data_IF_613917024781
#
_entry.id   IF_613917024781
#
_cell.length_a   1.000
_cell.length_b   1.000
_cell.length_c   1.000
_cell.angle_alpha   90.00
_cell.angle_beta   90.00
_cell.angle_gamma   90.00
#
_symmetry.space_group_name_H-M   'P 1'
#
loop_
_entity.id
_entity.type
_entity.pdbx_description
1 polymer ?
#
# COMPACT_ATOMS: atom_id res chain seq x y z
N UNK A 1 -2.90 7.60 36.73
CA UNK A 1 -3.07 7.53 35.51
C UNK A 1 -3.54 7.62 34.63
N UNK A 2 -3.57 8.50 33.58
CA UNK A 2 -4.00 8.94 32.41
C UNK A 2 -4.03 8.06 31.27
N UNK A 3 -5.14 7.77 31.32
CA UNK A 3 -5.19 7.16 29.76
C UNK A 3 -5.53 7.65 28.50
N UNK A 4 -4.59 8.34 27.77
CA UNK A 4 -4.29 9.11 26.77
C UNK A 4 -5.44 8.73 25.64
N UNK A 5 -6.67 9.20 25.79
CA UNK A 5 -7.50 8.82 24.66
C UNK A 5 -7.48 10.26 23.33
N UNK A 6 -6.95 10.31 21.93
CA UNK A 6 -7.02 10.99 21.48
C UNK A 6 -5.75 11.34 20.73
N UNK A 7 -4.85 10.86 19.88
CA UNK A 7 -4.44 11.08 18.16
C UNK A 7 -4.29 9.59 17.60
N UNK A 8 -4.94 8.93 16.70
CA UNK A 8 -3.88 8.04 15.76
C UNK A 8 -3.28 8.79 15.34
N UNK A 9 -1.66 8.28 15.94
CA UNK A 9 -0.67 9.28 15.52
C UNK A 9 0.08 8.70 14.57
N UNK A 10 0.74 9.42 14.18
CA UNK A 10 1.84 8.58 12.76
C UNK A 10 3.34 8.27 13.53
N UNK A 11 3.56 7.09 13.52
CA UNK A 11 4.92 6.78 14.04
C UNK A 11 6.01 7.51 13.56
N UNK A 12 6.55 8.31 14.85
CA UNK A 12 7.56 8.89 15.03
C UNK A 12 8.73 8.33 16.23
N UNK A 13 9.57 7.20 15.62
CA UNK A 13 10.50 6.69 16.51
C UNK A 13 11.71 6.68 15.81
N UNK A 14 12.76 6.38 16.88
CA UNK A 14 14.38 6.68 16.55
C UNK A 14 14.79 5.54 17.60
N UNK A 15 15.69 4.80 16.97
CA UNK A 15 16.32 3.76 17.53
C UNK A 15 15.62 2.69 18.72
N UNK A 16 14.35 2.68 18.19
CA UNK A 16 13.41 1.68 18.62
C UNK A 16 13.74 -0.10 18.44
N UNK A 17 13.26 -0.77 19.00
CA UNK A 17 12.81 -1.88 19.23
C UNK A 17 11.41 -2.52 19.23
N UNK A 18 10.84 -3.12 18.03
CA UNK A 18 9.30 -3.13 17.65
C UNK A 18 9.55 -4.92 17.40
N UNK A 19 9.86 -5.73 17.59
CA UNK A 19 9.86 -7.10 16.96
C UNK A 19 9.02 -7.96 17.10
N UNK A 20 8.41 -8.92 16.71
CA UNK A 20 7.59 -9.75 16.65
C UNK A 20 5.64 -9.30 17.17
N UNK A 21 5.90 -7.89 15.96
CA UNK A 21 4.45 -7.70 16.47
C UNK A 21 3.79 -7.10 15.61
N UNK A 22 1.86 -7.29 15.93
CA UNK A 22 1.14 -7.09 14.94
C UNK A 22 1.05 -5.26 14.35
N UNK A 23 1.50 -4.75 13.24
CA UNK A 23 0.79 -3.65 12.78
C UNK A 23 -0.17 -3.57 11.60
N UNK A 24 -1.19 -4.75 11.27
CA UNK A 24 -2.33 -5.46 10.39
C UNK A 24 -2.87 -3.97 10.70
N UNK A 25 -3.40 -3.38 9.45
CA UNK A 25 -4.50 -2.48 8.90
C UNK A 25 -3.69 -1.22 9.59
N UNK A 26 -2.51 -0.90 9.75
CA UNK A 26 -2.59 0.59 10.21
C UNK A 26 -2.09 1.62 9.11
N UNK A 27 -2.10 2.59 9.57
CA UNK A 27 -2.01 3.61 8.94
C UNK A 27 -1.13 4.17 9.35
N UNK A 28 0.15 4.22 8.84
CA UNK A 28 1.36 4.52 8.74
C UNK A 28 1.98 5.93 8.00
N UNK A 29 0.88 6.52 7.15
CA UNK A 29 0.99 7.81 6.52
C UNK A 29 1.90 8.70 7.47
N UNK A 30 2.41 9.44 6.09
CA UNK A 30 3.74 10.22 7.10
C UNK A 30 4.24 10.21 8.61
N UNK A 31 4.62 8.73 8.70
CA UNK A 31 5.06 8.11 9.81
C UNK A 31 6.79 8.58 9.54
N UNK A 32 7.59 8.61 10.59
CA UNK A 32 9.09 9.13 10.33
C UNK A 32 9.48 7.85 11.86
N UNK A 33 10.42 6.77 10.86
CA UNK A 33 10.98 6.06 11.69
C UNK A 33 12.29 5.85 11.19
N UNK A 34 13.25 6.37 12.20
CA UNK A 34 14.64 6.36 11.52
C UNK A 34 15.73 4.91 12.62
N UNK A 35 16.30 4.16 12.29
CA UNK A 35 17.23 2.98 12.74
C UNK A 35 16.21 2.11 13.92
N UNK A 36 15.18 1.88 13.29
CA UNK A 36 14.40 1.33 14.04
C UNK A 36 13.73 -0.17 13.91
N UNK A 37 13.73 -1.31 14.64
CA UNK A 37 13.48 -2.79 14.40
C UNK A 37 12.64 -3.30 14.76
N UNK A 38 11.85 -3.63 13.41
CA UNK A 38 10.37 -4.60 13.51
C UNK A 38 10.36 -5.82 13.16
N UNK A 39 11.82 -6.40 13.38
CA UNK A 39 11.88 -7.57 12.74
C UNK A 39 10.94 -9.17 12.90
N UNK A 40 10.66 -9.23 12.15
CA UNK A 40 9.22 -10.59 12.26
C UNK A 40 7.93 -10.32 12.84
N UNK A 41 7.79 -8.74 12.83
CA UNK A 41 6.68 -8.31 12.43
C UNK A 41 5.61 -8.59 11.72
N UNK A 42 4.25 -8.58 11.69
CA UNK A 42 2.99 -8.97 10.87
C UNK A 42 2.44 -7.64 10.35
N UNK A 43 2.76 -6.90 8.74
CA UNK A 43 2.96 -4.89 8.55
C UNK A 43 1.21 -5.68 7.61
N UNK A 44 1.09 -6.35 7.17
CA UNK A 44 -0.21 -6.55 6.01
C UNK A 44 -1.05 -5.72 6.53
N UNK A 45 -1.85 -5.23 5.04
CA UNK A 45 -2.35 -4.31 5.06
C UNK A 45 -2.83 -2.38 5.22
N UNK A 46 -1.19 -2.59 5.73
CA UNK A 46 -1.08 -1.48 5.91
C UNK A 46 -0.31 -0.43 5.09
N UNK A 47 -0.70 0.60 5.23
CA UNK A 47 -0.48 2.48 4.17
C UNK A 47 0.62 2.68 5.01
N UNK A 48 1.78 3.69 3.62
CA UNK A 48 2.76 4.16 4.45
C UNK A 48 3.07 4.62 3.62
N UNK A 49 1.80 5.50 3.05
CA UNK A 49 2.15 6.86 2.12
C UNK A 49 2.69 7.98 2.95
N UNK A 50 3.54 8.49 2.09
CA UNK A 50 4.25 9.60 2.29
C UNK A 50 5.81 9.41 3.48
N UNK A 51 5.79 8.12 4.36
CA UNK A 51 6.50 7.25 5.37
C UNK A 51 7.97 7.48 5.08
N UNK A 52 8.33 7.63 6.10
CA UNK A 52 10.24 7.66 6.42
C UNK A 52 10.64 7.19 7.39
N UNK A 53 10.51 5.55 6.71
CA UNK A 53 11.44 4.40 7.19
C UNK A 53 12.66 4.34 6.88
N UNK A 54 13.61 5.33 7.24
CA UNK A 54 15.11 5.05 6.96
C UNK A 54 16.05 4.10 7.74
N UNK A 55 16.91 3.33 7.31
CA UNK A 55 17.72 2.67 8.39
C UNK A 55 17.14 1.73 8.93
N UNK A 56 16.03 1.04 8.49
CA UNK A 56 15.28 0.34 9.51
C UNK A 56 14.84 -1.16 9.05
N UNK A 57 15.25 -1.77 10.13
CA UNK A 57 15.31 -3.34 9.65
C UNK A 57 13.42 -4.23 9.74
N UNK A 58 13.33 -4.41 8.81
CA UNK A 58 12.27 -5.46 8.19
C UNK A 58 12.36 -7.15 8.00
N UNK A 59 13.23 -7.59 8.82
CA UNK A 59 13.97 -8.58 8.44
C UNK A 59 12.72 -9.46 8.60
N UNK A 60 11.94 -10.78 8.06
CA UNK A 60 11.61 -12.00 8.16
C UNK A 60 10.27 -11.35 8.62
N UNK A 61 9.81 -9.90 7.75
CA UNK A 61 8.46 -9.27 8.13
C UNK A 61 7.24 -9.91 7.03
N UNK A 62 6.13 -9.29 7.52
CA UNK A 62 4.97 -9.75 6.38
C UNK A 62 4.68 -8.48 5.71
N UNK A 63 4.07 -8.34 4.64
CA UNK A 63 3.35 -7.56 3.66
C UNK A 63 2.82 -7.86 2.86
N UNK A 64 1.24 -8.43 3.26
CA UNK A 64 0.35 -8.94 2.33
C UNK A 64 -0.50 -7.31 2.05
N UNK A 65 -0.50 -6.75 0.92
CA UNK A 65 -1.35 -5.70 0.02
C UNK A 65 -1.36 -4.22 0.99
N UNK A 66 0.26 -4.45 1.45
CA UNK A 66 0.60 -3.46 1.91
C UNK A 66 1.03 -2.13 0.78
N UNK A 67 0.80 -0.93 0.79
CA UNK A 67 0.79 -0.04 -0.43
C UNK A 67 2.00 1.48 0.62
N UNK A 68 3.41 1.20 0.13
CA UNK A 68 3.92 1.95 -0.09
C UNK A 68 4.09 3.13 -1.44
N UNK A 69 3.77 4.21 -0.40
CA UNK A 69 3.49 5.49 -1.79
C UNK A 69 4.13 6.83 -1.49
N UNK A 70 5.02 7.26 -2.22
CA UNK A 70 6.36 7.78 -1.96
C UNK A 70 6.75 7.92 -0.63
N UNK A 71 6.99 6.66 -0.10
CA UNK A 71 7.79 5.97 0.90
C UNK A 71 9.90 6.16 0.81
N UNK A 72 10.11 6.60 2.16
CA UNK A 72 11.36 6.69 1.91
C UNK A 72 12.02 5.58 2.78
N UNK A 73 12.55 4.47 2.28
CA UNK A 73 13.09 3.63 2.80
C UNK A 73 14.84 3.10 2.75
N UNK A 74 15.33 4.34 2.86
CA UNK A 74 16.79 4.46 2.15
C UNK A 74 17.25 3.69 3.48
N UNK A 75 18.33 2.57 2.58
CA UNK A 75 19.72 2.19 3.94
C UNK A 75 18.54 1.02 4.79
N UNK A 76 16.98 0.39 4.33
CA UNK A 76 16.18 -0.37 4.71
C UNK A 76 16.79 -2.01 4.57
N UNK A 77 16.46 -2.75 5.16
CA UNK A 77 16.74 -3.89 5.33
C UNK A 77 15.17 -4.93 5.46
N UNK A 78 15.16 -5.56 4.61
CA UNK A 78 13.65 -6.43 3.45
C UNK A 78 14.41 -7.58 3.91
N UNK A 79 15.17 -8.44 4.57
CA UNK A 79 16.05 -9.55 4.03
C UNK A 79 14.74 -10.50 4.69
N UNK A 80 14.46 -11.28 3.85
CA UNK A 80 13.63 -12.88 4.07
C UNK A 80 12.06 -12.01 4.47
N UNK A 81 11.98 -11.05 4.20
CA UNK A 81 10.20 -10.33 4.47
C UNK A 81 9.79 -10.75 2.86
N UNK A 82 8.66 -11.18 3.15
CA UNK A 82 6.98 -11.19 2.30
C UNK A 82 6.59 -10.19 1.75
N UNK A 83 6.40 -10.05 0.73
CA UNK A 83 5.78 -9.48 0.07
C UNK A 83 4.62 -9.77 -1.06
N UNK A 84 3.05 -9.89 -1.08
CA UNK A 84 2.12 -10.64 -1.57
C UNK A 84 1.05 -9.39 -1.56
N UNK A 85 0.92 -9.15 -3.13
CA UNK A 85 -0.01 -7.95 -3.46
C UNK A 85 0.43 -6.80 -3.40
N UNK A 86 1.41 -6.65 -2.92
CA UNK A 86 2.06 -5.10 -2.37
C UNK A 86 2.38 -4.16 -3.50
N UNK A 87 2.23 -3.05 -3.26
CA UNK A 87 2.53 -2.25 -4.08
C UNK A 87 3.83 -0.54 -3.79
N UNK A 88 4.69 -0.97 -4.72
CA UNK A 88 5.76 0.24 -3.90
C UNK A 88 5.08 1.63 -5.31
N UNK A 89 5.01 2.50 -4.85
CA UNK A 89 4.29 3.88 -6.06
C UNK A 89 5.72 4.71 -5.66
N UNK A 90 6.25 5.28 -6.76
CA UNK A 90 7.33 6.61 -6.10
C UNK A 90 8.19 6.70 -5.22
N UNK A 91 8.57 5.33 -4.60
CA UNK A 91 9.77 4.96 -3.01
C UNK A 91 11.11 5.22 -3.54
N UNK A 92 11.81 5.48 -2.35
CA UNK A 92 13.00 5.23 -2.34
C UNK A 92 13.91 4.62 -1.89
N UNK A 93 14.41 4.20 -2.55
CA UNK A 93 15.27 2.40 -2.50
C UNK A 93 16.64 2.64 -2.13
N UNK A 94 17.39 3.71 -1.97
CA UNK A 94 18.52 3.76 -1.91
C UNK A 94 19.18 2.83 -1.25
N UNK A 95 19.85 1.95 -1.21
CA UNK A 95 20.80 1.18 -0.09
C UNK A 95 19.94 0.04 0.58
N UNK A 96 18.40 0.07 -0.05
CA UNK A 96 17.77 -0.97 0.44
C UNK A 96 17.88 -2.27 -0.12
N UNK A 97 17.80 -3.46 1.16
CA UNK A 97 18.23 -4.82 0.83
C UNK A 97 16.88 -5.45 0.91
N UNK A 98 16.86 -6.34 -0.12
CA UNK A 98 15.81 -7.33 -0.43
C UNK A 98 16.28 -8.61 -0.74
N UNK A 99 18.33 -9.20 -0.56
CA UNK A 99 18.33 -10.44 0.04
C UNK A 99 17.72 -11.45 0.30
N UNK A 100 16.88 -12.28 -0.09
CA UNK A 100 16.34 -13.70 0.18
C UNK A 100 14.94 -13.05 0.58
N UNK A 101 14.27 -12.30 -0.09
CA UNK A 101 12.69 -11.73 0.01
C UNK A 101 12.08 -12.16 -1.04
N UNK A 102 10.74 -12.53 -0.60
CA UNK A 102 10.00 -13.03 -1.57
C UNK A 102 8.98 -12.19 -2.04
N UNK A 103 8.43 -12.09 -3.55
CA UNK A 103 7.35 -11.48 -4.13
C UNK A 103 6.62 -12.15 -4.76
N UNK A 104 5.19 -12.39 -4.40
CA UNK A 104 4.03 -12.94 -4.69
C UNK A 104 3.16 -11.58 -5.42
N UNK A 105 2.86 -11.22 -7.25
CA UNK A 105 2.16 -9.91 -7.28
C UNK A 105 2.47 -8.71 -7.01
N UNK A 106 3.97 -8.44 -6.97
CA UNK A 106 4.24 -7.25 -5.98
C UNK A 106 4.80 -6.70 -7.16
N UNK A 107 4.26 -5.08 -7.16
CA UNK A 107 4.31 -4.18 -8.36
C UNK A 107 5.46 -2.81 -7.60
N UNK A 108 6.15 -2.26 -8.52
CA UNK A 108 6.75 -1.36 -8.32
C UNK A 108 6.41 -0.35 -9.72
N UNK A 109 5.61 0.82 -9.12
CA UNK A 109 4.79 1.78 -10.20
C UNK A 109 6.05 3.20 -9.96
N UNK A 110 7.11 3.70 -11.01
CA UNK A 110 7.56 4.96 -10.96
C UNK A 110 8.74 4.89 -9.74
N UNK A 111 9.42 3.88 -9.82
CA UNK A 111 10.50 3.49 -8.47
C UNK A 111 11.47 2.71 -9.42
N UNK A 112 13.08 3.35 -9.21
CA UNK A 112 14.07 3.05 -9.80
C UNK A 112 14.29 1.84 -8.71
N UNK A 113 14.40 0.88 -9.14
CA UNK A 113 14.82 -0.78 -8.28
C UNK A 113 16.22 -0.74 -8.41
N UNK A 114 17.01 0.18 -9.42
CA UNK A 114 18.66 -0.28 -9.24
C UNK A 114 19.02 -0.06 -8.88
N UNK A 115 18.55 1.16 -7.98
CA UNK A 115 19.20 1.57 -6.23
C UNK A 115 19.04 0.55 -5.24
N UNK A 116 18.30 0.01 -4.92
CA UNK A 116 18.26 -1.11 -3.95
C UNK A 116 19.45 -2.10 -4.25
N UNK A 117 19.41 -3.44 -3.95
CA UNK A 117 20.56 -4.29 -3.38
C UNK A 117 19.50 -5.64 -3.21
N UNK A 118 19.99 -6.93 -4.32
CA UNK A 118 19.51 -7.62 -4.43
C UNK A 118 18.02 -8.08 -4.79
N UNK A 119 17.25 -7.07 -5.79
CA UNK A 119 16.45 -6.84 -6.90
C UNK A 119 16.81 -6.56 -8.03
N UNK A 120 15.85 -7.20 -9.16
CA UNK A 120 16.36 -7.01 -10.91
C UNK A 120 14.97 -6.85 -11.32
N UNK A 121 14.90 -6.23 -12.41
CA UNK A 121 13.38 -6.65 -13.27
C UNK A 121 13.60 -7.78 -13.64
N UNK A 122 14.43 -9.19 -13.68
CA UNK A 122 13.91 -10.64 -13.74
C UNK A 122 13.50 -11.16 -12.14
N UNK A 123 13.24 -10.48 -11.15
CA UNK A 123 13.02 -11.23 -9.55
C UNK A 123 11.39 -12.07 -10.14
N UNK A 124 11.48 -13.03 -10.03
CA UNK A 124 9.91 -13.52 -9.92
C UNK A 124 8.98 -13.13 -8.79
N UNK A 125 7.59 -12.91 -9.43
CA UNK A 125 6.66 -12.27 -8.96
C UNK A 125 6.69 -10.47 -8.93
N UNK A 126 7.35 -10.20 -9.45
CA UNK A 126 6.77 -9.13 -9.49
C UNK A 126 6.68 -8.33 -11.26
N UNK A 127 5.77 -6.81 -11.01
CA UNK A 127 6.00 -6.35 -12.09
C UNK A 127 6.36 -4.44 -12.25
N UNK A 128 7.19 -3.84 -12.88
CA UNK A 128 7.18 -2.75 -13.17
C UNK A 128 6.23 -2.41 -13.81
N UNK A 129 6.32 -0.83 -13.37
CA UNK A 129 5.60 0.38 -14.30
C UNK A 129 6.18 1.29 -14.28
N UNK A 130 7.04 1.93 -15.72
CA UNK A 130 7.73 3.56 -15.12
C UNK A 130 6.85 4.15 -14.73
N UNK A 131 5.46 4.36 -15.78
CA UNK A 131 4.43 5.57 -15.39
C UNK A 131 2.95 4.39 -15.21
N UNK A 132 1.96 5.53 -14.67
CA UNK A 132 0.70 5.11 -14.25
C UNK A 132 -0.05 4.65 -15.42
N UNK A 133 -0.39 2.74 -15.38
CA UNK A 133 -0.59 2.39 -16.62
C UNK A 133 -1.68 2.75 -16.44
N UNK A 134 -1.58 2.81 -18.41
CA UNK A 134 -2.68 3.48 -19.13
C UNK A 134 -3.74 2.03 -19.48
N UNK A 135 -4.81 3.06 -19.27
CA UNK A 135 -6.54 1.86 -18.67
C UNK A 135 -7.15 2.12 -19.44
N UNK A 136 -8.10 1.63 -20.35
CA UNK A 136 -9.25 2.10 -21.12
C UNK A 136 -10.44 1.24 -20.09
N UNK A 137 -11.70 2.13 -20.01
CA UNK A 137 -12.46 1.55 -19.01
C UNK A 137 -14.26 1.86 -19.86
N UNK A 138 -15.12 1.74 -19.52
CA UNK A 138 -16.47 1.75 -19.64
C UNK A 138 -16.85 3.37 -19.15
N UNK A 139 -17.61 4.28 -19.72
CA UNK A 139 -18.20 5.10 -19.01
C UNK A 139 -18.83 5.15 -18.30
N UNK A 140 -19.79 3.87 -17.64
CA UNK A 140 -20.46 3.22 -16.33
C UNK A 140 -19.59 3.11 -15.07
N UNK A 141 -18.19 2.50 -15.43
CA UNK A 141 -17.40 2.02 -14.40
C UNK A 141 -16.72 3.41 -14.24
N UNK A 142 -16.34 4.03 -15.05
CA UNK A 142 -16.02 5.26 -14.61
C UNK A 142 -17.00 6.16 -13.66
N UNK A 143 -18.08 6.43 -14.11
CA UNK A 143 -19.06 7.39 -13.15
C UNK A 143 -19.31 6.49 -12.46
N UNK A 144 -19.38 4.94 -11.78
CA UNK A 144 -19.52 4.75 -10.38
C UNK A 144 -18.38 5.07 -9.53
N UNK A 145 -16.91 4.91 -10.02
CA UNK A 145 -15.52 5.12 -9.30
C UNK A 145 -15.61 6.42 -9.18
N UNK A 146 -16.08 7.73 -9.96
CA UNK A 146 -16.76 8.90 -9.20
C UNK A 146 -17.46 8.98 -8.37
N UNK A 147 -18.68 8.42 -8.76
CA UNK A 147 -20.22 8.20 -7.53
C UNK A 147 -19.07 7.73 -6.12
N UNK A 148 -18.40 6.81 -6.20
CA UNK A 148 -18.11 5.95 -5.11
C UNK A 148 -16.78 7.00 -4.09
N UNK A 149 -16.63 7.88 -4.68
CA UNK A 149 -15.47 8.97 -4.40
C UNK A 149 -16.22 10.22 -4.13
N UNK A 150 -17.52 10.37 -3.93
CA UNK A 150 -18.33 11.03 -3.11
C UNK A 150 -18.67 10.73 -1.59
N UNK A 151 -17.95 9.53 -1.67
CA UNK A 151 -17.96 8.82 0.05
C UNK A 151 -16.76 9.59 0.70
N UNK A 152 -17.12 10.92 1.56
CA UNK A 152 -15.41 10.94 2.36
C UNK A 152 -14.69 10.29 2.83
N UNK A 153 -15.13 8.74 3.24
CA UNK A 153 -13.76 7.90 3.94
C UNK A 153 -13.11 7.40 2.31
N UNK A 154 -14.10 6.83 1.40
CA UNK A 154 -13.29 6.94 -0.12
C UNK A 154 -12.13 7.98 -0.12
N UNK A 155 -13.08 8.62 -0.69
CA UNK A 155 -12.08 10.19 -0.97
C UNK A 155 -10.95 10.53 0.04
N UNK A 156 -11.17 10.45 1.51
CA UNK A 156 -9.89 10.60 2.36
C UNK A 156 -8.53 9.01 1.98
N UNK A 157 -9.39 7.94 2.04
CA UNK A 157 -8.35 6.73 1.36
C UNK A 157 -7.45 7.06 0.70
N UNK A 158 -7.61 7.81 -0.53
CA UNK A 158 -7.17 7.96 -1.71
C UNK A 158 -6.61 6.69 -3.14
N UNK A 159 -7.20 5.91 -2.32
CA UNK A 159 -7.17 4.36 -3.11
C UNK A 159 -7.38 4.74 -4.32
N UNK A 160 -8.60 5.22 -5.07
CA UNK A 160 -9.14 5.55 -6.22
C UNK A 160 -8.65 6.96 -6.55
N UNK A 161 -7.72 7.67 -6.50
CA UNK A 161 -7.46 8.79 -6.78
C UNK A 161 -5.73 8.69 -6.59
N UNK A 162 -4.88 9.55 -7.50
CA UNK A 162 -3.96 9.79 -7.48
C UNK A 162 -3.85 11.82 -6.77
N UNK A 163 -2.75 12.19 -6.44
CA UNK A 163 -2.20 13.47 -5.36
C UNK A 163 -3.22 14.12 -6.60
N UNK A 164 -2.83 14.05 -7.83
CA UNK A 164 -3.72 15.34 -9.22
C UNK A 164 -5.16 15.44 -9.22
N UNK A 165 -5.44 14.05 -8.73
CA UNK A 165 -7.05 14.44 -8.81
C UNK A 165 -7.30 13.58 -9.93
N UNK A 166 -5.96 12.84 -10.74
CA UNK A 166 -6.45 11.79 -11.55
C UNK A 166 -7.21 9.96 -11.15
N UNK A 167 -7.59 9.61 -11.91
CA UNK A 167 -8.23 8.09 -11.37
C UNK A 167 -6.76 7.50 -11.26
N UNK A 168 -6.65 6.84 -10.03
CA UNK A 168 -5.74 5.61 -10.04
C UNK A 168 -6.29 4.08 -10.81
N UNK A 169 -5.81 4.21 -12.31
CA UNK A 169 -5.61 3.37 -12.96
C UNK A 169 -5.13 2.48 -12.27
N UNK A 170 -3.72 2.13 -12.25
CA UNK A 170 -3.46 0.69 -11.17
C UNK A 170 -4.64 -0.10 -10.57
N UNK A 171 -4.85 0.91 -9.60
CA UNK A 171 -5.63 0.38 -8.71
C UNK A 171 -7.33 -0.44 -9.23
N UNK A 172 -7.90 0.70 -10.36
CA UNK A 172 -8.70 -0.05 -11.04
C UNK A 172 -8.42 -1.39 -11.67
N UNK A 173 -6.63 -1.29 -12.23
CA UNK A 173 -6.34 -2.64 -13.35
C UNK A 173 -6.63 -3.62 -12.59
N UNK A 174 -5.86 -3.24 -11.18
CA UNK A 174 -5.64 -4.43 -9.98
C UNK A 174 -7.13 -5.20 -9.64
N UNK A 175 -8.50 -4.26 -9.98
CA UNK A 175 -9.68 -4.52 -9.38
C UNK A 175 -10.35 -5.45 -10.60
N UNK A 176 -9.78 -5.06 -11.95
CA UNK A 176 -9.98 -5.51 -13.30
C UNK A 176 -9.45 -7.46 -13.30
N UNK A 177 -8.63 -7.25 -12.85
CA UNK A 177 -7.77 -8.39 -12.74
C UNK A 177 -8.36 -9.33 -12.03
N UNK A 178 -9.26 -9.11 -10.92
CA UNK A 178 -10.01 -9.77 -9.90
C UNK A 178 -11.71 -9.82 -10.21
N UNK A 179 -11.99 -9.18 -10.58
CA UNK A 179 -13.33 -8.86 -10.92
C UNK A 179 -14.01 -7.90 -12.06
N UNK A 180 -15.26 -9.02 -12.34
CA UNK A 180 -15.75 -8.46 -13.52
C UNK A 180 -15.99 -7.17 -13.08
N UNK A 181 -16.59 -6.18 -14.55
CA UNK A 181 -16.39 -4.69 -14.32
C UNK A 181 -18.15 -4.43 -13.90
N UNK A 182 -19.19 -5.47 -14.33
CA UNK A 182 -20.61 -5.30 -13.46
C UNK A 182 -20.53 -5.58 -11.86
N UNK A 183 -19.53 -6.71 -11.05
CA UNK A 183 -19.40 -6.70 -10.05
C UNK A 183 -18.57 -5.54 -9.42
N UNK A 184 -17.33 -5.31 -10.40
CA UNK A 184 -17.02 -3.65 -9.51
C UNK A 184 -17.94 -2.26 -9.32
N UNK A 185 -18.85 -2.45 -10.70
CA UNK A 185 -20.10 -1.48 -10.89
C UNK A 185 -20.33 -1.33 -9.60
N UNK A 186 -21.40 -2.54 -9.47
CA UNK A 186 -22.36 -2.75 -8.38
C UNK A 186 -21.57 -2.94 -6.81
N UNK A 187 -20.41 -3.38 -6.27
CA UNK A 187 -19.72 -2.83 -5.44
C UNK A 187 -19.43 -1.52 -4.98
N UNK A 188 -18.75 -0.80 -6.20
CA UNK A 188 -19.02 0.92 -6.02
C UNK A 188 -20.21 2.02 -5.60
N UNK A 189 -21.32 1.45 -6.29
CA UNK A 189 -22.76 2.19 -5.84
C UNK A 189 -22.66 1.91 -4.67
N UNK A 190 -22.68 0.09 -4.17
CA UNK A 190 -23.00 0.29 -2.45
C UNK A 190 -21.83 0.71 -1.42
N UNK A 191 -20.70 0.80 -2.03
CA UNK A 191 -20.01 1.78 -0.94
C UNK A 191 -20.10 2.89 -0.41
N UNK A 192 -20.61 3.37 -1.75
CA UNK A 192 -21.00 4.87 -1.34
C UNK A 192 -22.42 4.71 -0.25
N UNK A 193 -22.83 4.13 -0.18
CA UNK A 193 -23.99 4.07 1.46
C UNK A 193 -23.54 3.07 2.61
N UNK A 194 -22.86 2.14 2.48
CA UNK A 194 -22.56 0.90 3.13
C UNK A 194 -21.12 1.53 3.96
N UNK A 195 -20.38 2.28 3.15
CA UNK A 195 -18.53 2.56 3.80
C UNK A 195 -18.88 3.65 4.82
N UNK A 196 -18.47 3.57 6.14
CA UNK A 196 -18.87 4.21 7.21
C UNK A 196 -17.48 4.58 8.17
N UNK A 197 -16.38 3.95 7.48
CA UNK A 197 -14.79 3.91 8.33
C UNK A 197 -13.71 4.20 7.57
N UNK A 198 -13.01 4.89 8.32
CA UNK A 198 -11.52 4.79 7.08
C UNK A 198 -10.94 4.00 7.06
N UNK A 199 -10.36 3.70 5.28
CA UNK A 199 -9.46 2.79 5.45
C UNK A 199 -8.45 3.36 4.48
N UNK A 200 -7.19 2.40 3.95
CA UNK A 200 -5.93 3.34 3.47
C UNK A 200 -5.35 2.47 2.50
N UNK A 201 -5.99 1.36 2.02
CA UNK A 201 -5.52 0.38 0.99
C UNK A 201 -6.35 -0.58 0.18
N UNK A 202 -6.10 -1.03 -1.39
CA UNK A 202 -7.16 -1.44 -1.97
C UNK A 202 -7.92 -3.01 -1.48
N UNK A 203 -7.40 -3.34 -0.78
CA UNK A 203 -7.17 -4.43 0.04
C UNK A 203 -9.05 -3.91 0.60
N UNK A 204 -8.99 -2.91 1.29
CA UNK A 204 -10.37 -2.89 1.84
C UNK A 204 -11.41 -3.10 0.92
N UNK A 205 -11.36 -2.56 -0.12
CA UNK A 205 -12.38 -2.41 -1.71
C UNK A 205 -12.81 -3.99 -2.01
N UNK A 206 -11.17 -4.53 -2.41
CA UNK A 206 -11.16 -6.18 -2.59
C UNK A 206 -11.94 -6.89 -1.45
N UNK A 207 -11.69 -6.67 -0.35
CA UNK A 207 -12.68 -7.20 0.97
C UNK A 207 -14.14 -7.45 0.68
N UNK A 208 -14.30 -5.87 0.43
CA UNK A 208 -16.11 -5.77 0.17
C UNK A 208 -16.70 -6.44 -0.83
N UNK A 209 -16.02 -6.21 -2.28
CA UNK A 209 -16.60 -6.93 -3.24
C UNK A 209 -16.61 -8.19 -2.96
N UNK A 210 -15.89 -9.16 -2.50
CA UNK A 210 -15.58 -10.77 -2.43
C UNK A 210 -16.94 -10.70 -1.00
N UNK A 211 -17.69 -9.99 -0.74
CA UNK A 211 -18.63 -10.58 -0.12
C UNK A 211 -20.25 -9.71 -1.03
N UNK A 212 -20.30 -9.52 -2.22
CA UNK A 212 -21.69 -9.77 -3.02
C UNK A 212 -21.90 -10.74 -3.42
#
# INVERSE_FOLDING_TARGET
MATNKNVTGNFNYNNIEKKDKNFMYKNLERSNCYNCDFTASIIDFASFRGAHFKATKFFKCSFKYAEFIGTNLKDSDFRNAVFENAIFDSVKLEGTNFKDAKFVNTIFLSTDISKSKKLTANTPGIRIFEEMPKLEISDELKAAILTAMENKYVKKSRVLDTKDGDLNTLNIMLLLENFTEETIITGLKLIVEKLDREFYTLSYIIKFLKTL
#
